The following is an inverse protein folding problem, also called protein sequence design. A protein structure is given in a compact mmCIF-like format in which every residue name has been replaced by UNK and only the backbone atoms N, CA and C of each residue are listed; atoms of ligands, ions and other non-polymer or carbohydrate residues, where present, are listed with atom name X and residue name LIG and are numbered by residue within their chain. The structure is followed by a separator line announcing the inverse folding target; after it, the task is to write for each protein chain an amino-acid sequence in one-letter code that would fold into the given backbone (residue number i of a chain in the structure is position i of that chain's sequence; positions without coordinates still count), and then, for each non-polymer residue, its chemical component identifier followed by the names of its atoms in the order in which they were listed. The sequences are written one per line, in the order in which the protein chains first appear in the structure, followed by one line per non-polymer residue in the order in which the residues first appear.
data_IF_245603397437
#
_entry.id   IF_245603397437
#
_cell.length_a   1.000
_cell.length_b   1.000
_cell.length_c   1.000
_cell.angle_alpha   90.00
_cell.angle_beta   90.00
_cell.angle_gamma   90.00
#
_symmetry.space_group_name_H-M   'P 1'
#
loop_
_entity.id
_entity.type
_entity.pdbx_description
1 polymer ?
#
# COMPACT_ATOMS: atom_id res chain seq x y z
N UNK A 1 76.36 12.46 -18.17
CA UNK A 1 74.92 12.78 -19.41
C UNK A 1 74.11 11.30 -19.88
N UNK A 2 74.78 9.91 -19.99
CA UNK A 2 74.34 8.72 -20.44
C UNK A 2 73.11 8.56 -20.13
N UNK A 3 73.19 8.67 -18.35
CA UNK A 3 71.91 8.04 -17.06
C UNK A 3 70.54 8.97 -17.41
N UNK A 4 70.71 9.95 -17.43
CA UNK A 4 69.81 11.20 -17.51
C UNK A 4 68.77 10.63 -18.72
N UNK A 5 69.36 10.47 -19.99
CA UNK A 5 68.92 10.19 -21.40
C UNK A 5 67.52 9.09 -21.09
N UNK A 6 68.63 7.76 -20.25
CA UNK A 6 67.65 6.40 -20.19
C UNK A 6 66.27 6.85 -18.90
N UNK A 7 66.35 7.95 -18.19
CA UNK A 7 65.16 8.03 -17.23
C UNK A 7 64.08 8.97 -17.91
N UNK A 8 64.68 9.76 -18.70
CA UNK A 8 63.58 10.34 -19.64
C UNK A 8 62.91 9.60 -20.41
N UNK A 9 63.56 8.61 -20.89
CA UNK A 9 62.97 7.55 -22.25
C UNK A 9 62.14 6.33 -21.29
N UNK A 10 62.05 5.91 -20.29
CA UNK A 10 61.77 5.92 -19.35
C UNK A 10 60.10 6.13 -18.77
N UNK A 11 60.05 7.33 -18.52
CA UNK A 11 59.39 8.57 -18.12
C UNK A 11 58.48 8.60 -19.37
N UNK A 12 58.64 8.88 -20.63
CA UNK A 12 57.82 8.74 -21.87
C UNK A 12 57.25 7.31 -21.79
N UNK A 13 57.95 6.81 -22.18
CA UNK A 13 57.58 5.01 -22.04
C UNK A 13 56.01 4.47 -21.14
N UNK A 14 56.11 5.19 -19.85
CA UNK A 14 55.72 4.46 -19.10
C UNK A 14 54.01 5.93 -19.15
N UNK A 15 54.20 7.24 -19.53
CA UNK A 15 53.06 8.37 -19.93
C UNK A 15 52.82 7.37 -21.00
N UNK A 16 53.37 7.47 -22.25
CA UNK A 16 52.64 6.48 -22.96
C UNK A 16 51.69 5.11 -23.13
N UNK A 17 52.13 4.48 -21.87
CA UNK A 17 51.24 3.36 -21.51
C UNK A 17 49.90 3.64 -20.67
N UNK A 18 50.19 4.47 -19.73
CA UNK A 18 49.38 5.10 -18.69
C UNK A 18 47.95 5.88 -19.91
N UNK A 19 48.62 6.82 -20.60
CA UNK A 19 47.74 7.30 -22.10
C UNK A 19 47.03 6.86 -22.70
N UNK A 20 47.48 5.32 -22.87
CA UNK A 20 46.86 4.08 -24.28
C UNK A 20 45.82 3.24 -23.11
N UNK A 21 46.48 2.60 -21.75
CA UNK A 21 45.30 2.59 -20.92
C UNK A 21 44.20 3.58 -20.63
N UNK A 22 44.42 4.99 -20.34
CA UNK A 22 43.46 5.90 -20.16
C UNK A 22 42.18 5.80 -21.59
N UNK A 23 43.14 5.70 -22.70
CA UNK A 23 42.30 5.88 -23.94
C UNK A 23 41.08 4.38 -23.96
N UNK A 24 41.85 3.11 -23.46
CA UNK A 24 41.34 1.90 -23.45
C UNK A 24 39.61 2.02 -22.35
N UNK A 25 40.04 2.47 -21.08
CA UNK A 25 39.15 2.51 -20.51
C UNK A 25 38.04 3.67 -20.82
N UNK A 26 38.28 4.35 -21.81
CA UNK A 26 36.92 5.29 -22.10
C UNK A 26 36.08 4.61 -23.35
N UNK A 27 36.83 3.53 -23.72
CA UNK A 27 35.91 2.79 -24.56
C UNK A 27 34.86 2.09 -24.23
N UNK A 28 34.72 1.84 -22.77
CA UNK A 28 34.25 0.61 -21.82
C UNK A 28 32.83 0.98 -21.44
N UNK A 29 32.60 2.09 -21.52
CA UNK A 29 31.05 2.76 -21.01
C UNK A 29 30.01 2.00 -21.93
N UNK A 30 30.06 0.88 -22.03
CA UNK A 30 28.60 0.20 -23.14
C UNK A 30 27.63 1.30 -22.12
N UNK A 31 26.41 1.10 -23.07
CA UNK A 31 24.98 2.29 -22.60
C UNK A 31 24.24 1.12 -21.91
N UNK A 32 24.49 1.77 -20.11
CA UNK A 32 23.54 1.20 -19.45
C UNK A 32 22.26 1.42 -20.32
N UNK A 33 21.71 -0.43 -20.40
CA UNK A 33 20.54 0.27 -21.36
C UNK A 33 19.61 -0.10 -19.95
N UNK A 34 19.43 1.11 -19.47
CA UNK A 34 18.07 1.16 -18.24
C UNK A 34 16.98 0.65 -19.34
N UNK A 35 16.88 -0.72 -18.92
CA UNK A 35 15.73 -1.40 -19.16
C UNK A 35 14.52 -0.75 -18.05
N UNK A 36 14.17 0.33 -18.40
CA UNK A 36 12.84 0.63 -17.75
C UNK A 36 11.67 -0.03 -18.09
N UNK A 37 11.71 -1.44 -16.99
CA UNK A 37 10.21 -2.47 -16.67
C UNK A 37 9.30 -1.18 -16.81
N UNK A 38 8.55 -1.37 -18.11
CA UNK A 38 7.38 -1.16 -17.86
C UNK A 38 6.08 -1.66 -17.42
N UNK A 39 5.55 -1.52 -16.16
CA UNK A 39 4.51 -2.30 -15.66
C UNK A 39 3.33 -2.88 -17.02
N UNK A 40 3.19 -4.13 -17.54
CA UNK A 40 2.77 -4.67 -18.83
C UNK A 40 1.35 -5.46 -17.50
N UNK A 41 0.20 -5.26 -17.84
CA UNK A 41 -1.01 -5.90 -17.70
C UNK A 41 -1.02 -7.38 -17.87
N UNK A 42 -0.99 -8.24 -16.78
CA UNK A 42 -1.12 -9.20 -17.18
C UNK A 42 -0.48 -10.04 -16.48
N UNK A 43 -0.60 -11.79 -16.98
CA UNK A 43 0.57 -13.02 -16.79
C UNK A 43 0.24 -13.42 -15.43
N UNK A 44 0.99 -14.17 -14.93
CA UNK A 44 0.88 -15.24 -13.99
C UNK A 44 1.87 -15.09 -12.68
N UNK A 45 1.60 -14.51 -11.95
CA UNK A 45 1.90 -14.73 -10.75
C UNK A 45 1.95 -16.19 -9.43
N UNK A 46 3.10 -16.37 -8.76
CA UNK A 46 2.97 -17.11 -8.35
C UNK A 46 3.80 -17.11 -6.58
N UNK A 47 3.44 -17.48 -5.33
CA UNK A 47 3.89 -17.06 -4.29
C UNK A 47 3.55 -18.37 -3.35
N UNK A 48 4.53 -18.59 -2.69
CA UNK A 48 4.11 -19.94 -1.80
C UNK A 48 3.89 -18.97 -0.73
N UNK A 49 2.68 -19.68 0.09
CA UNK A 49 2.17 -19.09 1.30
C UNK A 49 2.02 -20.19 2.36
N UNK A 50 3.34 -19.76 4.08
CA UNK A 50 3.35 -20.78 4.74
C UNK A 50 1.97 -20.93 6.06
N UNK A 51 1.46 -21.84 5.84
CA UNK A 51 0.51 -21.96 6.58
C UNK A 51 -0.89 -22.86 6.22
N UNK A 52 -2.38 -22.82 6.42
CA UNK A 52 -3.32 -23.19 6.04
C UNK A 52 -3.95 -22.44 6.17
N UNK A 53 -4.82 -22.05 5.13
CA UNK A 53 -5.89 -21.26 4.21
C UNK A 53 -7.41 -21.47 4.67
N UNK A 54 -7.68 -20.46 5.39
CA UNK A 54 -9.22 -21.17 6.38
C UNK A 54 -10.34 -20.59 6.17
N UNK A 55 -10.40 -18.87 5.64
CA UNK A 55 -11.84 -18.25 5.16
C UNK A 55 -11.35 -17.63 4.74
N UNK A 56 -12.01 -16.58 3.75
CA UNK A 56 -11.79 -15.34 3.06
C UNK A 56 -13.08 -14.09 4.06
N UNK A 57 -12.45 -13.54 5.26
CA UNK A 57 -13.08 -12.85 6.15
C UNK A 57 -12.48 -11.99 6.66
N UNK A 58 -11.74 -10.84 6.06
CA UNK A 58 -10.74 -9.99 6.78
C UNK A 58 -11.41 -9.55 8.28
N UNK A 59 -12.34 -9.60 8.41
CA UNK A 59 -13.23 -9.41 10.05
C UNK A 59 -12.23 -10.55 10.77
N UNK A 60 -12.17 -11.64 10.86
CA UNK A 60 -11.93 -12.54 11.10
C UNK A 60 -10.78 -13.11 10.87
N UNK A 61 -9.64 -12.67 10.10
CA UNK A 61 -8.64 -13.04 10.31
C UNK A 61 -7.56 -12.54 10.61
N UNK A 62 -7.78 -12.24 11.94
CA UNK A 62 -6.39 -11.25 12.66
C UNK A 62 -5.57 -12.05 13.16
N UNK A 63 -5.39 -13.57 13.38
CA UNK A 63 -4.94 -14.83 13.91
C UNK A 63 -3.89 -15.83 12.65
N UNK A 64 -4.42 -15.37 11.73
CA UNK A 64 -4.10 -16.24 10.51
C UNK A 64 -3.43 -15.51 9.46
N UNK A 65 -2.52 -15.38 9.17
CA UNK A 65 -1.31 -14.97 7.95
C UNK A 65 -1.63 -15.19 6.70
N UNK A 66 -1.69 -16.42 6.39
CA UNK A 66 -2.49 -16.72 5.23
C UNK A 66 -3.55 -16.34 4.54
N UNK A 67 -4.97 -16.23 5.64
CA UNK A 67 -6.00 -15.75 5.39
C UNK A 67 -5.74 -14.21 4.97
N UNK A 68 -5.21 -13.47 6.08
CA UNK A 68 -4.84 -11.86 5.86
C UNK A 68 -4.29 -11.63 4.49
N UNK A 69 -2.84 -12.54 3.89
CA UNK A 69 -2.18 -12.04 2.73
C UNK A 69 -2.93 -12.26 1.69
N UNK A 70 -4.31 -13.38 1.42
CA UNK A 70 -5.14 -13.23 0.75
C UNK A 70 -6.54 -12.54 0.22
N UNK A 71 -6.68 -11.94 1.71
CA UNK A 71 -7.72 -11.06 2.00
C UNK A 71 -7.44 -9.74 1.29
N UNK A 72 -6.02 -9.38 1.80
CA UNK A 72 -5.70 -7.71 1.21
C UNK A 72 -5.99 -8.00 -0.29
N UNK A 73 -5.34 -9.10 -1.58
CA UNK A 73 -5.28 -9.21 -2.49
C UNK A 73 -6.96 -9.36 -3.41
N UNK A 74 -7.89 -9.64 -2.11
CA UNK A 74 -9.09 -9.92 -2.76
C UNK A 74 -10.43 -7.97 -2.43
N UNK A 75 -10.08 -8.01 -1.40
CA UNK A 75 -10.84 -7.08 -0.83
C UNK A 75 -10.19 -5.53 -0.11
N UNK A 76 -11.04 -4.30 -0.79
CA UNK A 76 -10.38 -2.78 -0.22
C UNK A 76 -10.59 -2.69 1.11
N UNK A 77 -9.93 -1.25 1.12
CA UNK A 77 -10.23 -0.50 2.51
C UNK A 77 -10.68 0.95 1.78
N UNK A 78 -11.44 1.49 2.84
CA UNK A 78 -11.69 2.84 2.84
C UNK A 78 -10.05 3.69 2.18
N UNK A 79 -9.34 3.90 3.09
CA UNK A 79 -8.03 4.13 2.70
C UNK A 79 -6.78 3.08 3.18
N UNK A 80 -5.84 3.44 2.48
CA UNK A 80 -4.69 2.46 2.70
C UNK A 80 -3.32 3.38 3.11
N UNK A 81 -2.24 2.71 3.19
CA UNK A 81 -1.20 3.51 3.65
C UNK A 81 0.02 3.10 3.00
N UNK A 82 0.97 4.42 2.53
CA UNK A 82 2.06 3.96 1.57
C UNK A 82 2.98 3.71 2.65
N UNK A 83 4.12 3.24 2.10
CA UNK A 83 5.68 2.42 3.02
C UNK A 83 6.00 3.62 4.07
N UNK A 84 5.57 5.30 3.89
CA UNK A 84 6.23 5.79 4.95
C UNK A 84 4.97 6.20 5.76
N UNK A 85 3.92 5.64 5.97
CA UNK A 85 2.72 5.21 6.72
C UNK A 85 1.62 6.99 6.26
N UNK A 86 1.66 7.25 5.25
CA UNK A 86 0.68 8.62 4.69
C UNK A 86 -0.72 7.18 4.11
N UNK A 87 -1.60 8.18 4.70
CA UNK A 87 -2.76 7.97 4.02
C UNK A 87 -2.97 8.10 2.80
N UNK A 88 -3.30 7.21 1.79
CA UNK A 88 -3.72 6.87 0.40
C UNK A 88 -5.07 6.59 0.24
N UNK A 89 -5.93 7.26 -1.00
CA UNK A 89 -6.97 6.44 -1.29
C UNK A 89 -6.98 5.55 -1.33
N UNK A 90 -8.22 4.41 -0.95
CA UNK A 90 -8.41 3.20 -1.87
C UNK A 90 -9.68 3.34 -2.47
N UNK A 91 -10.62 2.85 -1.56
CA UNK A 91 -12.46 2.95 -1.91
C UNK A 91 -13.24 4.25 -1.77
N UNK A 92 -12.18 4.94 -0.68
CA UNK A 92 -12.69 6.41 -0.40
C UNK A 92 -11.53 7.09 -1.24
N UNK A 93 -11.69 7.99 -2.33
CA UNK A 93 -11.46 9.07 -3.55
C UNK A 93 -10.99 10.02 -2.52
N UNK A 94 -11.64 10.67 -1.65
CA UNK A 94 -11.38 11.81 -0.88
C UNK A 94 -12.22 11.53 0.29
N UNK A 95 -11.35 12.25 1.50
CA UNK A 95 -12.08 12.68 2.95
C UNK A 95 -11.88 13.80 3.50
N UNK A 96 -13.22 14.40 4.01
CA UNK A 96 -12.33 15.65 4.86
C UNK A 96 -12.94 15.59 6.75
N UNK A 97 -12.40 16.50 7.31
CA UNK A 97 -12.74 16.37 8.69
C UNK A 97 -13.08 17.66 9.19
N UNK A 98 -14.10 17.49 10.21
CA UNK A 98 -14.27 18.92 11.06
C UNK A 98 -12.77 19.17 11.85
N UNK A 99 -13.41 20.34 12.18
CA UNK A 99 -11.84 21.12 12.74
C UNK A 99 -11.32 20.55 14.32
N UNK A 100 -13.07 20.58 14.80
CA UNK A 100 -12.69 19.73 16.10
C UNK A 100 -12.53 18.55 16.47
N UNK A 101 -12.18 17.66 14.74
CA UNK A 101 -11.67 16.14 14.57
C UNK A 101 -12.77 15.20 15.03
N UNK A 102 -13.97 15.21 15.37
CA UNK A 102 -15.16 14.67 15.86
C UNK A 102 -15.95 13.60 14.91
N UNK A 103 -15.99 14.32 13.25
CA UNK A 103 -16.87 14.08 12.48
C UNK A 103 -15.68 13.70 11.43
N UNK A 104 -15.80 12.98 10.58
CA UNK A 104 -14.68 12.31 9.31
C UNK A 104 -16.02 11.67 8.29
N UNK A 105 -16.04 12.63 7.11
CA UNK A 105 -16.56 11.99 5.96
C UNK A 105 -15.52 11.73 4.69
N UNK A 106 -16.43 10.65 4.20
CA UNK A 106 -15.65 9.94 3.44
C UNK A 106 -16.69 9.62 2.10
N UNK A 107 -15.91 10.27 0.84
CA UNK A 107 -16.46 10.02 -0.85
C UNK A 107 -15.86 8.70 -1.44
N UNK A 108 -16.94 8.15 -1.39
CA UNK A 108 -16.55 6.47 -2.41
C UNK A 108 -16.15 6.65 -3.77
N UNK A 109 -15.51 6.52 -4.94
CA UNK A 109 -15.20 6.44 -5.93
C UNK A 109 -16.35 5.70 -6.76
N UNK A 110 -16.97 6.10 -7.66
CA UNK A 110 -17.51 5.56 -8.34
C UNK A 110 -18.24 4.19 -9.21
N UNK A 111 -16.15 4.00 -9.99
CA UNK A 111 -16.00 3.19 -10.28
C UNK A 111 -15.40 2.13 -9.55
N UNK A 112 -16.31 1.87 -8.26
CA UNK A 112 -16.26 0.65 -7.57
C UNK A 112 -17.20 -0.71 -7.82
N UNK A 113 -16.70 -1.79 -7.87
CA UNK A 113 -17.38 -2.79 -8.24
C UNK A 113 -16.62 -4.09 -7.86
N UNK A 114 -17.92 -4.56 -6.99
CA UNK A 114 -17.63 -6.06 -6.59
C UNK A 114 -17.69 -7.37 -7.38
N UNK A 115 -16.67 -8.15 -7.59
CA UNK A 115 -16.53 -9.27 -8.53
C UNK A 115 -17.51 -9.87 -9.34
N UNK A 116 -18.90 -9.63 -8.63
CA UNK A 116 -20.21 -10.16 -9.65
C UNK A 116 -20.68 -8.69 -10.47
N UNK A 117 -20.08 -7.76 -10.17
CA UNK A 117 -20.17 -6.81 -11.20
C UNK A 117 -21.12 -5.77 -10.82
N UNK A 118 -21.44 -5.59 -9.07
CA UNK A 118 -22.51 -4.89 -8.46
C UNK A 118 -21.62 -3.33 -7.93
N UNK A 119 -22.07 -2.44 -7.73
CA UNK A 119 -21.60 -1.54 -7.37
C UNK A 119 -20.98 -1.67 -5.81
N UNK A 120 -19.85 -1.00 -5.25
CA UNK A 120 -19.54 -0.72 -4.30
C UNK A 120 -20.09 0.73 -3.51
N UNK A 121 -20.75 0.02 -2.47
CA UNK A 121 -21.54 1.71 -1.79
C UNK A 121 -21.01 1.38 -0.43
N UNK A 122 -21.23 2.89 -0.02
CA UNK A 122 -21.48 3.53 1.76
C UNK A 122 -22.23 2.49 2.37
N UNK A 123 -23.12 1.82 2.26
CA UNK A 123 -23.86 0.43 2.66
C UNK A 123 -23.00 -0.55 3.16
N UNK A 124 -21.94 -1.07 1.99
CA UNK A 124 -21.27 -2.43 2.03
C UNK A 124 -20.19 -1.85 3.24
N UNK A 125 -19.81 -0.64 3.75
CA UNK A 125 -18.71 0.51 3.96
C UNK A 125 -19.65 0.16 6.14
N UNK A 126 -20.75 0.50 5.91
CA UNK A 126 -21.76 0.48 7.10
C UNK A 126 -21.98 -0.90 7.61
N UNK A 127 -22.35 -1.64 6.79
CA UNK A 127 -22.72 -3.32 7.15
C UNK A 127 -21.26 -3.40 7.59
N UNK A 128 -19.88 -3.85 6.77
CA UNK A 128 -18.69 -3.91 7.76
C UNK A 128 -18.41 -3.70 9.05
N UNK A 129 -18.88 -2.46 9.61
CA UNK A 129 -18.52 -1.82 10.73
C UNK A 129 -19.80 -2.22 11.72
N UNK A 130 -20.65 -2.86 11.29
CA UNK A 130 -21.94 -3.35 12.04
C UNK A 130 -21.37 -4.48 12.24
N UNK A 131 -20.19 -5.56 11.22
CA UNK A 131 -20.10 -6.74 11.82
C UNK A 131 -19.05 -6.54 13.13
N UNK A 132 -18.07 -5.53 12.93
CA UNK A 132 -17.52 -5.15 14.00
C UNK A 132 -17.87 -5.05 15.20
N UNK A 133 -19.03 -4.21 15.09
CA UNK A 133 -19.48 -4.24 16.06
C UNK A 133 -20.25 -5.30 17.31
N UNK A 134 -20.42 -6.46 16.53
CA UNK A 134 -21.30 -7.55 16.76
C UNK A 134 -20.25 -8.37 18.27
N UNK A 135 -21.34 -9.12 18.63
CA UNK A 135 -20.98 -10.25 19.69
C UNK A 135 -20.45 -11.30 19.38
N UNK A 136 -19.95 -11.23 17.90
CA UNK A 136 -18.97 -13.21 17.61
C UNK A 136 -17.61 -13.18 18.26
N UNK A 137 -17.93 -14.47 19.14
CA UNK A 137 -16.65 -14.61 19.56
C UNK A 137 -15.12 -14.38 19.12
N UNK A 138 -15.15 -14.31 17.17
CA UNK A 138 -13.62 -14.12 16.81
C UNK A 138 -13.33 -12.45 16.59
N UNK A 139 -14.35 -11.91 17.15
CA UNK A 139 -13.85 -10.53 16.89
C UNK A 139 -13.41 -9.61 18.58
N UNK A 140 -12.56 -9.47 18.48
CA UNK A 140 -11.50 -8.70 19.66
C UNK A 140 -12.55 -7.98 20.67
N UNK A 141 -12.82 -7.93 21.65
CA UNK A 141 -13.91 -7.41 22.74
C UNK A 141 -13.10 -5.47 22.87
N UNK A 142 -12.00 -5.32 22.41
CA UNK A 142 -11.28 -3.89 22.14
C UNK A 142 -11.92 -3.54 20.99
N UNK A 143 -11.74 -3.81 19.71
CA UNK A 143 -12.20 -3.61 18.52
C UNK A 143 -13.31 -3.42 18.56
N UNK A 144 -14.13 -4.52 18.98
CA UNK A 144 -15.93 -4.59 19.34
C UNK A 144 -16.03 -3.09 20.20
N UNK A 145 -15.01 -2.42 21.28
CA UNK A 145 -15.87 -1.71 21.85
C UNK A 145 -15.50 -0.12 21.21
N UNK A 146 -14.34 -0.73 21.00
CA UNK A 146 -14.09 1.13 19.61
C UNK A 146 -15.06 1.18 18.92
N UNK A 147 -15.59 0.41 18.05
CA UNK A 147 -16.26 0.98 17.30
C UNK A 147 -17.45 0.94 17.52
N UNK A 148 -18.56 0.21 18.76
CA UNK A 148 -19.07 0.43 19.18
C UNK A 148 -20.16 2.00 20.26
N UNK A 149 -18.26 2.81 19.90
CA UNK A 149 -18.42 4.12 20.49
C UNK A 149 -18.77 5.27 19.48
N UNK A 150 -18.52 4.86 18.30
CA UNK A 150 -18.20 5.31 16.89
C UNK A 150 -19.99 5.29 16.11
N UNK A 151 -20.56 6.75 15.80
CA UNK A 151 -21.56 6.64 14.82
C UNK A 151 -21.55 6.25 13.42
N UNK A 152 -22.19 5.57 12.34
CA UNK A 152 -22.05 5.53 11.48
C UNK A 152 -23.12 5.88 10.26
N UNK A 153 -23.01 7.09 9.62
CA UNK A 153 -24.32 7.67 9.09
C UNK A 153 -23.96 7.35 7.18
N UNK A 154 -24.94 6.82 7.09
CA UNK A 154 -25.00 6.42 4.93
C UNK A 154 -25.61 7.97 4.88
N UNK A 155 -25.01 8.85 4.32
CA UNK A 155 -25.53 9.86 3.80
C UNK A 155 -26.50 9.78 2.42
N UNK A 156 -25.19 9.10 1.15
CA UNK A 156 -25.63 8.68 0.58
C UNK A 156 -24.97 7.20 -0.22
N UNK A 157 -25.14 6.80 -1.63
CA UNK A 157 -24.85 5.46 -1.94
C UNK A 157 -23.53 5.83 -2.02
N UNK A 158 -22.49 6.75 -1.72
CA UNK A 158 -21.42 6.87 -2.11
C UNK A 158 -20.71 8.01 -1.40
N UNK A 159 -21.27 7.97 -0.24
CA UNK A 159 -20.51 9.36 0.78
C UNK A 159 -21.18 8.64 2.31
N UNK A 160 -20.03 8.29 3.12
CA UNK A 160 -20.45 7.87 4.76
C UNK A 160 -20.00 9.03 5.29
N UNK A 161 -19.98 8.85 6.79
CA UNK A 161 -19.66 9.90 7.87
C UNK A 161 -19.64 9.36 8.84
N UNK A 162 -18.54 9.26 9.13
CA UNK A 162 -17.95 8.96 10.79
C UNK A 162 -18.28 9.57 11.85
N UNK A 163 -18.89 9.63 13.17
CA UNK A 163 -19.09 10.58 14.39
C UNK A 163 -18.52 9.97 15.48
N UNK A 164 -17.31 10.36 16.11
CA UNK A 164 -16.95 10.27 17.10
C UNK A 164 -17.25 11.19 18.74
N UNK A 165 -17.31 10.37 19.93
CA UNK A 165 -17.39 11.49 20.78
C UNK A 165 -16.26 12.06 21.09
N UNK A 166 -14.97 12.16 21.06
CA UNK A 166 -13.73 12.85 21.00
C UNK A 166 -13.02 12.68 19.90
N UNK A 167 -11.97 13.86 19.65
CA UNK A 167 -11.37 14.07 18.81
C UNK A 167 -10.07 12.53 19.08
N UNK A 168 -10.08 11.88 17.50
CA UNK A 168 -9.10 11.12 18.31
C UNK A 168 -8.23 10.98 16.44
N UNK A 169 -6.83 11.57 17.09
CA UNK A 169 -5.84 11.57 15.40
C UNK A 169 -5.63 10.22 14.82
N UNK A 170 -5.52 9.03 15.78
CA UNK A 170 -4.77 7.97 14.84
C UNK A 170 -6.46 7.23 14.22
N UNK A 171 -7.70 8.05 13.45
CA UNK A 171 -9.06 7.54 13.29
C UNK A 171 -8.81 6.69 12.15
N UNK A 172 -7.81 7.18 11.27
CA UNK A 172 -7.67 6.86 9.82
C UNK A 172 -7.08 5.52 9.59
N UNK A 173 -5.77 5.25 11.11
CA UNK A 173 -5.04 4.11 10.84
C UNK A 173 -6.45 2.63 11.15
N UNK A 174 -7.93 2.95 11.60
CA UNK A 174 -8.65 2.12 12.02
C UNK A 174 -9.49 1.73 10.65
N UNK A 175 -9.53 2.85 9.74
CA UNK A 175 -10.15 2.66 8.31
C UNK A 175 -9.22 1.90 7.51
N UNK A 176 -8.35 0.88 7.69
CA UNK A 176 -7.49 0.27 6.69
C UNK A 176 -8.49 -1.32 6.94
N UNK A 177 -9.46 -1.32 7.55
CA UNK A 177 -9.81 -2.76 7.19
C UNK A 177 -10.56 -2.60 6.18
N UNK A 178 -10.35 -3.78 5.45
CA UNK A 178 -11.25 -4.29 4.22
C UNK A 178 -13.18 -4.62 4.16
N UNK A 179 -13.45 -3.75 3.13
CA UNK A 179 -14.91 -4.05 2.91
C UNK A 179 -15.30 -4.83 2.94
N UNK A 180 -16.36 -5.59 3.39
CA UNK A 180 -17.18 -6.60 3.17
C UNK A 180 -18.65 -6.30 2.04
N UNK A 181 -19.15 -6.97 0.80
CA UNK A 181 -20.03 -6.50 0.68
C UNK A 181 -21.17 -6.95 1.43
N UNK A 182 -22.85 -6.06 1.67
CA UNK A 182 -23.88 -6.60 2.33
C UNK A 182 -24.34 -8.13 1.85
#
# INVERSE_FOLDING_TARGET
MKKFRWQLLIILITGLVVGLLLLLQQGSTAPEVESTISPISGGIYTEALVGNFLRFNPILDRYNQPDQDVDRLIFSSLVKFDANGFPQPDLAETWSYTSDGTRFTFSLRQNAYWHDGTPVTAQDVAFTVSLMKSEHQLIPEDLRKFWSEIQVDVVSDTVIEFALLEAFAPFLDYLSFQVLPV
#
